data_IF_335870219979
#
_entry.id   IF_335870219979
#
_cell.length_a   1.000
_cell.length_b   1.000
_cell.length_c   1.000
_cell.angle_alpha   90.00
_cell.angle_beta   90.00
_cell.angle_gamma   90.00
#
_symmetry.space_group_name_H-M   'P 1'
#
loop_
_entity.id
_entity.type
_entity.pdbx_description
1 polymer ?
#
# COMPACT_ATOMS: atom_id res chain seq x y z
N UNK A 1 -3.22 -10.69 -6.64
CA UNK A 1 -2.07 -9.58 -6.89
C UNK A 1 -1.74 -9.70 -4.74
N UNK A 2 -0.73 -9.24 -4.48
CA UNK A 2 -0.80 -9.20 -3.38
C UNK A 2 -0.25 -7.38 -3.31
N UNK A 3 -1.40 -6.62 -2.51
CA UNK A 3 -1.28 -5.50 -2.27
C UNK A 3 -0.48 -4.61 -0.51
N UNK A 4 0.05 -3.95 -0.71
CA UNK A 4 0.90 -3.50 0.56
C UNK A 4 -0.25 -2.38 1.56
N UNK A 5 -0.31 -2.61 2.55
CA UNK A 5 -1.32 -2.21 3.42
C UNK A 5 -0.58 -0.70 4.17
N UNK A 6 -1.60 0.39 4.31
CA UNK A 6 -1.06 1.05 4.83
C UNK A 6 -1.76 1.53 6.57
N UNK A 7 -0.76 0.98 7.79
CA UNK A 7 -0.80 0.84 9.19
C UNK A 7 -0.90 1.85 9.93
N UNK A 8 -1.98 1.84 10.62
CA UNK A 8 -1.93 3.33 11.40
C UNK A 8 -2.17 2.72 12.70
N UNK A 9 -1.71 3.75 13.81
CA UNK A 9 -2.28 2.98 14.98
C UNK A 9 -3.60 3.47 15.50
N UNK A 10 -4.64 2.85 16.55
CA UNK A 10 -5.45 3.15 17.49
C UNK A 10 -5.71 4.92 17.60
N UNK A 11 -4.96 5.44 18.23
CA UNK A 11 -4.70 6.78 18.66
C UNK A 11 -4.64 7.35 17.54
N UNK A 12 -4.15 7.11 16.05
CA UNK A 12 -4.37 8.27 14.84
C UNK A 12 -5.67 7.70 14.19
N UNK A 13 -6.36 6.58 14.80
CA UNK A 13 -7.36 6.10 13.82
C UNK A 13 -8.37 6.74 14.41
N UNK A 14 -8.82 6.76 15.58
CA UNK A 14 -9.47 7.74 16.72
C UNK A 14 -9.86 8.97 16.45
N UNK A 15 -8.96 9.28 16.51
CA UNK A 15 -8.11 11.11 16.50
C UNK A 15 -8.45 12.20 15.80
N UNK A 16 -7.42 11.17 14.59
CA UNK A 16 -6.93 11.83 13.56
C UNK A 16 -7.19 11.74 12.22
N UNK A 17 -8.62 11.44 11.99
CA UNK A 17 -9.19 10.83 11.05
C UNK A 17 -9.17 12.27 9.29
N UNK A 18 -9.33 12.80 9.65
CA UNK A 18 -8.55 14.25 8.50
C UNK A 18 -7.00 14.34 8.23
N UNK A 19 -6.40 13.93 9.16
CA UNK A 19 -4.83 13.88 9.02
C UNK A 19 -4.65 12.93 7.66
N UNK A 20 -5.34 11.52 8.62
CA UNK A 20 -5.48 10.15 7.61
C UNK A 20 -5.96 10.01 6.29
N UNK A 21 -7.12 10.76 6.23
CA UNK A 21 -7.33 11.18 4.38
C UNK A 21 -6.36 11.89 4.02
N UNK A 22 -6.05 13.23 4.43
CA UNK A 22 -5.16 14.10 3.82
C UNK A 22 -3.69 13.62 3.67
N UNK A 23 -3.27 12.24 4.54
CA UNK A 23 -2.24 11.46 4.18
C UNK A 23 -2.34 10.34 2.88
N UNK A 24 -3.97 9.74 2.74
CA UNK A 24 -4.06 8.76 2.02
C UNK A 24 -4.17 9.73 0.69
N UNK A 25 -4.77 10.89 0.36
CA UNK A 25 -4.70 11.58 -0.54
C UNK A 25 -3.79 12.44 -1.27
N UNK A 26 -2.60 12.46 -0.58
CA UNK A 26 -1.39 12.76 -0.44
C UNK A 26 -0.61 11.52 -1.40
N UNK A 27 -0.73 10.12 -0.50
CA UNK A 27 -0.14 8.95 -1.11
C UNK A 27 -0.12 8.87 -2.45
N UNK A 28 -1.47 8.49 -3.01
CA UNK A 28 -2.26 8.15 -4.28
C UNK A 28 -1.85 9.41 -5.23
N UNK A 29 -1.87 10.49 -4.74
CA UNK A 29 -1.48 11.74 -5.94
C UNK A 29 0.12 11.37 -5.90
N UNK A 30 1.05 11.03 -5.19
CA UNK A 30 2.50 10.55 -5.72
C UNK A 30 2.31 9.19 -6.12
N UNK A 31 2.02 8.43 -6.24
CA UNK A 31 1.44 6.98 -6.79
C UNK A 31 0.92 7.61 -8.28
N UNK A 32 0.08 8.23 -8.23
CA UNK A 32 -0.12 8.65 -9.85
C UNK A 32 0.70 9.44 -10.54
N UNK A 33 1.23 10.36 -9.78
CA UNK A 33 2.98 10.95 -10.51
C UNK A 33 3.29 10.19 -11.29
N UNK A 34 4.33 9.18 -10.07
CA UNK A 34 5.16 8.25 -10.02
C UNK A 34 4.96 7.05 -11.49
N UNK A 35 3.50 6.59 -11.18
CA UNK A 35 3.08 5.81 -12.54
C UNK A 35 2.89 6.14 -13.80
N UNK A 36 2.70 7.55 -13.85
CA UNK A 36 2.47 8.60 -15.02
C UNK A 36 4.03 8.99 -15.25
N UNK A 37 4.89 8.47 -14.60
CA UNK A 37 6.69 9.13 -15.40
C UNK A 37 7.70 7.93 -14.78
N UNK A 38 7.33 6.74 -15.61
CA UNK A 38 8.46 5.47 -15.32
C UNK A 38 9.89 6.02 -14.59
N UNK A 39 10.36 6.69 -15.86
CA UNK A 39 11.60 7.11 -15.51
C UNK A 39 12.05 8.42 -14.83
N UNK A 40 10.92 9.07 -14.40
CA UNK A 40 11.09 9.91 -13.08
C UNK A 40 11.12 8.78 -11.80
N UNK A 41 10.28 8.03 -11.88
CA UNK A 41 9.91 6.69 -10.71
C UNK A 41 11.44 6.16 -10.56
N UNK A 42 12.05 5.63 -11.23
CA UNK A 42 13.00 4.83 -11.94
C UNK A 42 14.24 6.18 -11.15
N UNK A 43 14.18 7.14 -11.53
CA UNK A 43 15.39 8.40 -11.20
C UNK A 43 15.61 8.61 -9.26
N UNK A 44 13.65 8.41 -9.11
CA UNK A 44 13.84 8.43 -7.88
C UNK A 44 14.28 7.67 -6.62
N UNK A 45 13.94 6.74 -7.34
CA UNK A 45 13.94 5.20 -6.74
C UNK A 45 15.57 4.45 -6.82
N UNK A 46 16.42 5.35 -7.60
CA UNK A 46 17.72 5.24 -7.62
C UNK A 46 18.69 6.11 -6.33
N UNK A 47 17.80 7.28 -6.89
CA UNK A 47 18.55 8.04 -5.96
C UNK A 47 18.14 8.22 -4.25
N UNK A 48 17.25 7.01 -3.79
CA UNK A 48 16.72 7.02 -2.43
C UNK A 48 17.73 5.89 -2.16
N UNK A 49 18.25 4.91 -2.94
CA UNK A 49 18.77 3.86 -2.43
C UNK A 49 20.26 3.95 -1.87
N UNK A 50 20.52 5.13 -3.25
CA UNK A 50 21.82 5.90 -2.84
C UNK A 50 22.32 7.13 -1.70
N UNK A 51 21.42 7.13 -1.25
CA UNK A 51 21.15 8.09 -0.30
C UNK A 51 21.37 7.36 0.88
N UNK A 52 20.54 6.15 0.87
CA UNK A 52 20.15 5.44 1.91
C UNK A 52 21.66 4.24 2.16
N UNK A 53 22.84 4.26 1.27
CA UNK A 53 23.90 3.29 0.98
C UNK A 53 23.72 2.31 0.56
N UNK A 54 22.37 1.92 -0.27
CA UNK A 54 22.83 0.69 -1.21
C UNK A 54 23.14 0.81 -2.60
N UNK A 55 23.62 -0.05 -3.28
CA UNK A 55 24.28 -0.03 -4.51
C UNK A 55 23.25 -0.84 -5.63
N UNK A 56 22.87 0.63 -6.37
CA UNK A 56 22.24 -0.38 -7.51
C UNK A 56 22.45 0.36 -8.44
N UNK A 57 21.48 -0.03 -9.52
CA UNK A 57 21.87 0.66 -10.71
C UNK A 57 20.17 1.24 -11.50
N UNK A 58 20.63 2.46 -12.26
CA UNK A 58 19.31 2.69 -13.12
C UNK A 58 18.54 1.57 -13.79
N UNK A 59 18.81 0.81 -14.43
CA UNK A 59 18.68 -0.08 -15.05
C UNK A 59 17.71 -1.21 -14.33
N UNK A 60 18.18 -1.59 -12.97
CA UNK A 60 17.88 -2.22 -12.01
C UNK A 60 16.31 -1.42 -11.48
N UNK A 61 16.91 -0.68 -11.24
CA UNK A 61 15.55 0.72 -10.95
C UNK A 61 13.99 0.70 -11.68
N UNK A 62 14.64 0.70 -12.83
CA UNK A 62 13.50 0.87 -13.88
C UNK A 62 12.58 -0.78 -13.69
N UNK A 63 13.55 -1.60 -13.99
CA UNK A 63 12.67 -3.23 -13.57
C UNK A 63 12.27 -3.21 -12.51
N UNK A 64 12.43 -2.50 -10.79
CA UNK A 64 11.62 -2.74 -10.22
C UNK A 64 10.28 -1.74 -10.40
N UNK A 65 10.57 -0.91 -10.75
CA UNK A 65 9.13 -0.22 -10.99
C UNK A 65 7.79 -0.80 -12.07
N UNK A 66 9.14 -1.52 -13.33
CA UNK A 66 8.39 -1.84 -14.00
C UNK A 66 7.48 -3.11 -13.77
N UNK A 67 8.22 -4.12 -12.98
CA UNK A 67 8.06 -5.29 -12.05
C UNK A 67 6.48 -5.51 -10.83
N UNK A 68 7.02 -4.42 -10.32
CA UNK A 68 5.83 -3.74 -9.01
C UNK A 68 5.62 -2.03 -9.23
N UNK A 69 4.46 -2.17 -10.38
CA UNK A 69 3.86 -0.91 -10.20
C UNK A 69 3.11 -0.34 -9.12
N UNK A 70 2.84 1.05 -9.36
CA UNK A 70 2.32 1.79 -8.11
C UNK A 70 0.90 1.57 -8.17
N UNK A 71 0.10 1.18 -7.51
CA UNK A 71 -1.23 1.15 -7.90
C UNK A 71 -1.82 3.11 -7.74
N UNK A 72 -2.40 3.16 -9.10
CA UNK A 72 -3.16 4.68 -9.47
C UNK A 72 -4.22 4.25 -8.22
N UNK A 73 -4.86 5.89 -8.07
CA UNK A 73 -6.18 6.45 -7.42
C UNK A 73 -7.23 5.71 -7.90
N UNK A 74 -7.43 5.71 -9.32
CA UNK A 74 -8.17 5.24 -10.41
C UNK A 74 -8.46 3.50 -9.61
N UNK A 75 -7.18 2.60 -9.61
CA UNK A 75 -6.97 1.11 -9.52
C UNK A 75 -7.37 1.20 -8.33
N UNK A 76 -7.20 1.69 -7.35
CA UNK A 76 -7.31 1.68 -5.71
C UNK A 76 -9.12 1.48 -5.67
N UNK A 77 -10.00 2.10 -6.33
CA UNK A 77 -11.52 2.14 -6.42
C UNK A 77 -11.78 0.93 -6.22
N UNK A 78 -11.50 -0.05 -7.61
CA UNK A 78 -11.68 -1.66 -7.91
C UNK A 78 -11.15 -2.30 -6.90
N UNK A 79 -9.72 -2.10 -5.57
CA UNK A 79 -9.54 -2.97 -4.34
C UNK A 79 -10.03 -3.05 -3.14
N UNK A 80 -10.46 -4.02 -2.94
CA UNK A 80 -11.15 -4.39 -1.39
C UNK A 80 -9.87 -4.88 0.10
N UNK A 81 -9.69 -3.71 0.25
CA UNK A 81 -8.29 -4.17 1.23
C UNK A 81 -8.17 -5.12 2.11
N UNK A 82 -10.01 -5.56 2.14
CA UNK A 82 -10.69 -6.74 3.30
C UNK A 82 -10.58 -8.39 2.79
N UNK A 83 -10.83 -7.98 1.44
CA UNK A 83 -10.19 -9.41 0.42
C UNK A 83 -8.92 -9.85 0.47
N UNK A 84 -7.87 -8.89 0.27
CA UNK A 84 -6.43 -9.40 0.32
C UNK A 84 -5.99 -10.17 1.37
N UNK A 85 -6.20 -8.94 2.92
CA UNK A 85 -6.21 -9.35 3.97
C UNK A 85 -7.06 -10.81 4.41
N UNK A 86 -8.10 -11.23 3.77
CA UNK A 86 -8.55 -12.84 4.12
C UNK A 86 -7.85 -13.69 3.43
N UNK A 87 -7.65 -13.15 2.15
CA UNK A 87 -6.91 -14.30 1.01
C UNK A 87 -5.20 -14.50 2.07
N UNK A 88 -4.31 -13.52 2.18
CA UNK A 88 -3.50 -13.22 3.30
C UNK A 88 -3.67 -14.61 4.42
N UNK A 89 -4.60 -14.29 5.25
CA UNK A 89 -4.77 -14.99 6.28
C UNK A 89 -5.22 -16.40 6.32
N UNK A 90 -5.94 -16.48 5.20
CA UNK A 90 -6.46 -17.82 4.64
C UNK A 90 -5.12 -18.60 4.51
N UNK A 91 -4.07 -18.08 3.68
CA UNK A 91 -2.95 -18.65 3.41
C UNK A 91 -2.00 -19.16 5.08
N UNK A 92 -1.85 -17.79 5.39
CA UNK A 92 -1.42 -18.41 6.95
C UNK A 92 -1.82 -19.18 7.77
N UNK A 93 -3.12 -19.93 7.65
CA UNK A 93 -3.69 -20.28 8.35
C UNK A 93 -3.44 -21.93 8.06
N UNK A 94 -3.76 -22.35 6.58
CA UNK A 94 -2.94 -23.00 5.34
C UNK A 94 -1.53 -23.67 5.98
N UNK A 95 -0.75 -22.32 6.35
CA UNK A 95 0.84 -22.96 6.66
C UNK A 95 0.75 -22.91 8.28
N UNK A 96 0.23 -23.18 9.05
CA UNK A 96 -0.06 -23.21 10.48
C UNK A 96 0.59 -22.52 11.44
N UNK A 97 0.60 -20.93 10.31
CA UNK A 97 1.34 -20.13 10.75
C UNK A 97 0.34 -18.86 11.45
N UNK A 98 -1.10 -19.27 11.36
CA UNK A 98 -1.71 -18.44 11.69
C UNK A 98 -2.96 -19.16 12.48
N UNK A 99 -3.13 -19.20 14.13
CA UNK A 99 -4.68 -19.91 14.11
C UNK A 99 -5.61 -19.36 13.97
N UNK A 100 -6.30 -20.35 12.84
CA UNK A 100 -7.75 -20.04 12.56
C UNK A 100 -8.61 -19.41 13.46
N UNK A 101 -8.70 -19.54 14.89
CA UNK A 101 -9.43 -18.99 16.07
C UNK A 101 -9.37 -16.96 15.65
N UNK A 102 -8.01 -16.91 15.82
CA UNK A 102 -7.51 -15.75 15.81
C UNK A 102 -7.72 -14.51 14.20
N UNK A 103 -8.28 -15.45 13.05
CA UNK A 103 -8.38 -14.98 11.79
C UNK A 103 -9.58 -13.42 11.95
N UNK A 104 -10.85 -13.96 12.39
CA UNK A 104 -11.91 -12.93 12.87
C UNK A 104 -11.44 -11.83 13.37
N UNK A 105 -10.54 -11.94 13.96
CA UNK A 105 -9.90 -10.84 15.18
C UNK A 105 -9.73 -9.25 14.16
N UNK A 106 -8.70 -10.13 13.40
CA UNK A 106 -8.15 -9.16 12.08
C UNK A 106 -8.81 -8.58 11.48
N UNK A 107 -10.05 -9.14 10.83
CA UNK A 107 -11.19 -8.65 9.50
C UNK A 107 -11.50 -7.29 10.55
N UNK A 108 -11.59 -7.20 11.73
CA UNK A 108 -11.96 -5.63 12.76
C UNK A 108 -10.93 -4.51 12.92
N UNK A 109 -9.72 -5.15 12.22
CA UNK A 109 -8.78 -3.99 12.22
C UNK A 109 -8.53 -3.81 10.47
N UNK A 110 -9.40 -3.69 9.78
CA UNK A 110 -9.40 -3.41 8.46
C UNK A 110 -10.32 -2.37 7.91
N UNK A 111 -10.04 -0.96 7.63
CA UNK A 111 -11.17 -0.51 7.08
C UNK A 111 -10.43 0.42 5.85
N UNK A 112 -11.57 0.32 5.07
CA UNK A 112 -11.25 1.08 3.92
C UNK A 112 -11.72 2.58 3.85
N UNK A 113 -12.60 2.70 4.77
CA UNK A 113 -13.41 3.80 4.57
C UNK A 113 -12.91 4.94 4.45
N UNK A 114 -11.74 5.11 5.45
CA UNK A 114 -10.49 6.05 4.58
C UNK A 114 -10.55 6.57 3.66
N UNK A 115 -9.62 5.30 3.11
CA UNK A 115 -9.33 5.26 1.31
C UNK A 115 -10.81 5.86 0.30
N UNK A 116 -11.78 5.41 0.37
CA UNK A 116 -12.71 5.52 -0.13
C UNK A 116 -13.05 7.42 0.35
N UNK A 117 -13.64 7.65 1.61
CA UNK A 117 -13.41 8.88 1.38
C UNK A 117 -11.81 9.93 1.11
N UNK A 118 -11.12 9.86 1.12
CA UNK A 118 -9.98 10.30 0.62
C UNK A 118 -9.84 10.65 -1.08
N UNK A 119 -10.68 9.25 -1.90
CA UNK A 119 -10.56 9.20 -3.32
C UNK A 119 -12.10 9.56 -3.50
N UNK A 120 -12.64 10.22 -2.96
CA UNK A 120 -14.50 10.10 -2.83
C UNK A 120 -15.29 9.14 -3.91
N UNK A 121 -15.64 7.79 -3.56
CA UNK A 121 -16.22 6.71 -4.11
C UNK A 121 -16.84 5.94 -2.72
#
# INVERSE_FOLDING_TARGET
>A
PQYDSIIVSNKAYNERRDVLVNYVKAFFQACDALQGDPDMAAQMLLDWYTANGSETTLEACATEIETRPFVTSEEAKGITIGESVAITGEFWVSQQLLEESRFPEIAKHVDDTIVKEALGF
#
